data_IF_485002836111
#
_entry.id   IF_485002836111
#
_cell.length_a   1.000
_cell.length_b   1.000
_cell.length_c   1.000
_cell.angle_alpha   90.00
_cell.angle_beta   90.00
_cell.angle_gamma   90.00
#
_symmetry.space_group_name_H-M   'P 1'
#
loop_
_entity.id
_entity.type
_entity.pdbx_description
1 polymer ?
#
# COMPACT_ATOMS: atom_id res chain seq x y z
N UNK A 1 -2.04 -20.72 -15.25
CA UNK A 1 -3.10 -20.31 -16.25
C UNK A 1 -2.13 -20.38 -17.50
N UNK A 2 -2.55 -19.92 -19.28
CA UNK A 2 -1.92 -19.70 -19.48
C UNK A 2 -2.33 -18.42 -20.40
N UNK A 3 -1.35 -17.49 -20.63
CA UNK A 3 -1.61 -15.74 -20.34
C UNK A 3 -0.72 -15.73 -22.18
N UNK A 4 -1.51 -14.97 -23.38
CA UNK A 4 -1.45 -14.75 -24.64
C UNK A 4 -0.63 -12.80 -24.26
N UNK A 5 0.26 -13.24 -24.98
CA UNK A 5 1.20 -11.94 -25.21
C UNK A 5 1.37 -11.34 -26.42
N UNK A 6 0.52 -9.84 -26.43
CA UNK A 6 0.60 -9.19 -27.76
C UNK A 6 1.85 -8.18 -27.00
N UNK A 7 2.57 -7.71 -28.05
CA UNK A 7 3.86 -6.32 -27.08
C UNK A 7 3.54 -5.72 -28.29
N UNK A 8 3.83 -4.30 -27.48
CA UNK A 8 3.39 -3.13 -27.91
C UNK A 8 4.68 -2.87 -29.34
N UNK A 9 4.14 -2.56 -30.56
CA UNK A 9 5.03 -2.47 -31.59
C UNK A 9 6.09 -1.21 -31.51
N UNK A 10 5.49 -0.30 -30.78
CA UNK A 10 6.00 1.09 -30.38
C UNK A 10 6.79 1.51 -28.89
N UNK A 11 7.76 0.52 -28.38
CA UNK A 11 7.96 0.51 -27.19
C UNK A 11 8.56 1.92 -26.64
N UNK A 12 7.79 2.29 -25.21
CA UNK A 12 8.70 3.63 -25.18
C UNK A 12 10.16 3.12 -24.25
N UNK A 13 10.40 3.92 -23.67
CA UNK A 13 11.68 3.77 -22.78
C UNK A 13 11.89 4.70 -21.91
N UNK A 14 12.14 3.67 -20.55
CA UNK A 14 12.26 4.56 -18.73
C UNK A 14 13.01 5.88 -18.87
N UNK A 15 12.18 6.86 -18.71
CA UNK A 15 12.90 8.38 -18.42
C UNK A 15 13.34 8.06 -17.13
N UNK A 16 14.61 9.23 -17.16
CA UNK A 16 15.35 9.00 -15.98
C UNK A 16 15.19 9.07 -14.53
N UNK A 17 15.58 9.11 -13.73
CA UNK A 17 15.01 8.75 -12.22
C UNK A 17 14.08 9.86 -11.68
N UNK A 18 14.94 11.03 -12.00
CA UNK A 18 14.22 12.64 -11.44
C UNK A 18 13.23 13.13 -12.37
N UNK A 19 12.37 12.52 -13.06
CA UNK A 19 11.44 12.58 -14.15
C UNK A 19 10.34 11.62 -13.48
N UNK A 20 10.37 10.64 -12.72
CA UNK A 20 9.82 9.40 -13.31
C UNK A 20 8.60 9.64 -12.18
N UNK A 21 8.19 10.75 -11.00
CA UNK A 21 7.33 11.08 -9.94
C UNK A 21 6.70 9.32 -9.20
N UNK A 22 5.60 9.76 -9.16
CA UNK A 22 4.60 8.55 -9.02
C UNK A 22 3.84 8.48 -9.40
N UNK A 23 3.04 7.22 -10.27
CA UNK A 23 2.28 6.62 -10.59
C UNK A 23 1.66 7.68 -11.74
N UNK A 24 2.59 8.54 -12.71
CA UNK A 24 2.71 9.42 -13.77
C UNK A 24 3.01 8.59 -14.93
N UNK A 25 3.79 7.72 -14.65
CA UNK A 25 4.53 7.13 -16.06
C UNK A 25 3.93 5.98 -16.05
N UNK A 26 4.19 4.78 -17.00
CA UNK A 26 3.56 4.27 -17.27
C UNK A 26 4.28 3.18 -18.02
N UNK A 27 4.66 1.66 -18.10
CA UNK A 27 4.96 0.43 -18.86
C UNK A 27 4.82 0.81 -20.13
N UNK A 28 5.36 -0.06 -20.82
CA UNK A 28 4.77 -0.78 -22.25
C UNK A 28 3.39 -1.57 -22.06
N UNK A 29 2.99 -2.04 -21.53
CA UNK A 29 2.42 -3.31 -21.43
C UNK A 29 1.18 -3.10 -20.32
N UNK A 30 -0.10 -3.77 -20.15
CA UNK A 30 -0.63 -3.98 -18.72
C UNK A 30 -1.53 -5.56 -18.77
N UNK A 31 -1.69 -6.46 -17.99
CA UNK A 31 -2.21 -7.34 -17.73
C UNK A 31 -3.77 -7.38 -17.66
N UNK A 32 -4.58 -8.12 -18.49
CA UNK A 32 -5.91 -8.49 -18.14
C UNK A 32 -6.68 -9.56 -18.43
N UNK A 33 -7.64 -10.10 -17.58
CA UNK A 33 -8.22 -11.41 -17.27
C UNK A 33 -9.90 -11.50 -17.05
N UNK A 34 -10.81 -11.87 -17.83
CA UNK A 34 -11.71 -11.66 -17.55
C UNK A 34 -12.56 -12.67 -16.66
N UNK A 35 -13.78 -12.57 -16.16
CA UNK A 35 -14.73 -13.00 -15.39
C UNK A 35 -15.66 -13.33 -15.26
N UNK A 36 -16.43 -14.03 -15.98
CA UNK A 36 -18.20 -14.59 -16.03
C UNK A 36 -18.26 -15.87 -14.85
N UNK A 37 -19.50 -15.65 -14.83
CA UNK A 37 -20.25 -17.01 -13.91
C UNK A 37 -19.81 -18.33 -14.58
N UNK A 38 -20.30 -17.88 -15.73
CA UNK A 38 -20.34 -19.74 -16.86
C UNK A 38 -19.03 -20.09 -17.43
N UNK A 39 -18.00 -18.95 -17.02
CA UNK A 39 -16.82 -19.72 -17.43
C UNK A 39 -15.31 -19.47 -16.87
N UNK A 40 -16.31 -18.65 -15.19
CA UNK A 40 -15.00 -18.45 -14.30
C UNK A 40 -14.22 -17.64 -14.97
N UNK A 41 -12.79 -17.23 -14.12
CA UNK A 41 -11.47 -16.36 -14.76
C UNK A 41 -11.16 -17.25 -16.26
N UNK A 42 -11.29 -16.72 -17.33
CA UNK A 42 -10.71 -16.31 -18.28
C UNK A 42 -9.90 -15.69 -19.47
N UNK A 43 -9.48 -15.78 -20.60
CA UNK A 43 -9.00 -14.57 -21.85
C UNK A 43 -7.61 -13.83 -21.14
N UNK A 44 -6.73 -14.75 -20.33
CA UNK A 44 -5.69 -14.28 -19.51
C UNK A 44 -4.92 -13.30 -20.40
N UNK A 45 -4.35 -12.16 -20.39
CA UNK A 45 -3.68 -12.02 -21.78
C UNK A 45 -2.44 -10.23 -21.27
N UNK A 46 -1.49 -10.27 -22.00
CA UNK A 46 -0.74 -9.24 -21.62
C UNK A 46 -0.67 -8.69 -23.10
N UNK A 47 -0.90 -7.16 -22.95
CA UNK A 47 -1.76 -6.61 -24.06
C UNK A 47 -0.97 -5.43 -24.26
N UNK A 48 -0.49 -4.24 -24.89
CA UNK A 48 -0.08 -3.06 -24.78
C UNK A 48 -0.74 -2.37 -23.62
N UNK A 49 -0.12 -1.46 -23.50
CA UNK A 49 -0.72 -0.29 -22.13
C UNK A 49 -1.87 0.80 -23.05
N UNK A 50 -3.11 1.21 -22.38
CA UNK A 50 -4.23 1.63 -22.94
C UNK A 50 -5.21 1.97 -22.58
N UNK A 51 -6.33 2.51 -23.28
CA UNK A 51 -7.49 2.68 -21.99
C UNK A 51 -8.33 1.35 -22.32
N UNK A 52 -9.29 1.11 -21.13
CA UNK A 52 -10.27 -0.07 -20.72
C UNK A 52 -11.29 0.42 -21.58
N UNK A 53 -11.60 -0.31 -22.30
CA UNK A 53 -13.57 -0.03 -22.97
C UNK A 53 -14.60 -0.84 -21.74
N UNK A 54 -15.07 -0.24 -21.32
CA UNK A 54 -16.26 -0.58 -20.68
C UNK A 54 -17.63 0.14 -20.99
N UNK A 55 -18.93 -0.38 -20.54
CA UNK A 55 -20.23 0.34 -20.32
C UNK A 55 -20.62 1.09 -19.63
N UNK A 56 -21.17 2.25 -19.78
CA UNK A 56 -21.87 3.02 -19.08
C UNK A 56 -22.71 2.80 -17.65
N UNK A 57 -23.12 1.57 -17.63
CA UNK A 57 -23.76 0.89 -16.76
C UNK A 57 -22.91 0.12 -16.11
N UNK A 58 -21.38 -0.39 -16.53
CA UNK A 58 -20.74 -0.78 -15.47
C UNK A 58 -20.82 -0.79 -13.94
N UNK A 59 -20.98 -1.65 -12.99
CA UNK A 59 -21.64 -1.25 -12.13
C UNK A 59 -20.33 -0.26 -11.31
N UNK A 60 -18.80 -1.42 -11.54
CA UNK A 60 -18.22 -0.27 -10.85
C UNK A 60 -18.35 1.28 -10.64
N UNK A 61 -18.87 2.16 -11.92
CA UNK A 61 -19.11 3.25 -12.19
C UNK A 61 -19.93 3.72 -11.01
N UNK A 62 -21.25 3.28 -10.53
CA UNK A 62 -21.98 3.65 -9.76
C UNK A 62 -22.09 2.82 -8.31
N UNK A 63 -21.26 2.33 -7.95
CA UNK A 63 -21.49 1.75 -6.76
C UNK A 63 -19.89 1.27 -6.41
N UNK A 64 -19.04 1.69 -6.86
CA UNK A 64 -17.15 1.18 -6.45
C UNK A 64 -17.48 0.04 -6.24
N UNK A 65 -17.18 -1.18 -7.18
CA UNK A 65 -17.76 -2.49 -6.25
C UNK A 65 -15.97 -2.66 -7.25
N UNK A 66 -14.83 -2.42 -6.58
CA UNK A 66 -13.54 -2.45 -7.08
C UNK A 66 -12.60 -2.86 -6.00
N UNK A 67 -11.11 -3.98 -5.73
CA UNK A 67 -10.43 -3.71 -5.00
C UNK A 67 -9.12 -3.24 -5.78
N UNK A 68 -8.28 -2.92 -4.98
CA UNK A 68 -6.71 -3.11 -5.75
C UNK A 68 -5.54 -3.08 -4.52
N UNK A 69 -4.25 -3.19 -5.21
CA UNK A 69 -3.36 -3.95 -4.39
C UNK A 69 -1.98 -3.16 -4.91
N UNK A 70 -1.15 -3.04 -4.51
CA UNK A 70 -0.10 -1.97 -4.59
C UNK A 70 1.36 -2.79 -3.66
N UNK A 71 1.96 -3.14 -4.94
CA UNK A 71 3.77 -3.56 -4.65
C UNK A 71 4.81 -3.52 -5.24
N UNK A 72 6.04 -3.41 -4.93
CA UNK A 72 6.85 -3.04 -5.70
C UNK A 72 8.04 -4.41 -6.65
N UNK A 73 8.33 -4.13 -7.73
CA UNK A 73 9.45 -4.70 -8.15
C UNK A 73 10.90 -3.95 -7.72
N UNK A 74 12.05 -4.62 -7.80
CA UNK A 74 13.46 -4.05 -7.17
C UNK A 74 14.57 -4.67 -8.21
N UNK A 75 15.27 -3.65 -8.12
CA UNK A 75 16.52 -3.99 -9.51
C UNK A 75 17.21 -4.13 -8.69
N UNK A 76 17.91 -5.64 -8.31
CA UNK A 76 18.92 -5.87 -7.46
C UNK A 76 20.74 -5.62 -8.32
N UNK A 77 21.60 -5.23 -6.96
CA UNK A 77 22.80 -5.24 -7.64
C UNK A 77 23.56 -5.89 -8.82
N UNK A 78 23.21 -7.44 -9.09
CA UNK A 78 23.34 -8.32 -9.55
C UNK A 78 22.63 -8.21 -11.52
N UNK A 79 21.66 -7.30 -11.27
CA UNK A 79 21.18 -7.09 -12.26
C UNK A 79 19.71 -7.62 -12.58
N UNK A 80 19.25 -8.33 -11.65
CA UNK A 80 18.12 -9.34 -11.41
C UNK A 80 17.40 -8.36 -10.76
N UNK A 81 15.73 -8.68 -11.20
CA UNK A 81 14.42 -8.40 -10.71
C UNK A 81 13.77 -9.02 -9.50
N UNK A 82 13.54 -8.89 -8.35
CA UNK A 82 12.57 -9.18 -7.21
C UNK A 82 11.67 -8.34 -7.17
N UNK A 83 10.34 -9.63 -6.19
CA UNK A 83 9.13 -8.79 -5.74
C UNK A 83 9.72 -8.84 -4.02
N UNK A 84 8.99 -8.28 -3.72
CA UNK A 84 8.88 -8.51 -1.98
C UNK A 84 7.55 -9.17 -1.81
N UNK A 85 7.30 -10.29 -1.02
CA UNK A 85 6.36 -10.65 0.01
C UNK A 85 4.74 -10.49 -1.00
N UNK A 86 5.37 -11.36 -2.38
CA UNK A 86 4.00 -10.72 -3.43
C UNK A 86 2.58 -11.88 -3.20
N UNK A 87 2.58 -12.73 -3.01
CA UNK A 87 2.04 -13.89 -2.69
C UNK A 87 0.72 -13.28 -1.35
N UNK A 88 1.47 -12.85 -0.25
CA UNK A 88 0.88 -11.64 0.66
C UNK A 88 -0.01 -10.57 0.24
N UNK A 89 0.23 -10.28 -1.22
CA UNK A 89 -0.78 -8.88 -1.67
C UNK A 89 -1.65 -9.81 -2.34
N UNK A 90 -1.55 -10.90 -3.03
CA UNK A 90 -2.51 -11.81 -3.68
C UNK A 90 -3.51 -12.21 -2.68
N UNK A 91 -3.44 -12.83 -1.70
CA UNK A 91 -3.87 -13.33 -0.68
C UNK A 91 -4.67 -11.90 0.12
N UNK A 92 -4.16 -11.02 -0.04
CA UNK A 92 -4.87 -9.60 0.43
C UNK A 92 -6.19 -9.07 -0.23
N UNK A 93 -5.74 -9.42 -1.83
CA UNK A 93 -6.48 -8.92 -2.70
C UNK A 93 -8.19 -9.91 -2.74
N UNK A 94 -8.04 -11.05 -2.74
CA UNK A 94 -8.96 -12.34 -2.25
C UNK A 94 -9.65 -11.54 -1.19
N UNK A 95 -8.97 -11.44 0.15
CA UNK A 95 -9.78 -10.51 0.99
C UNK A 95 -10.78 -9.66 1.04
N UNK A 96 -10.06 -9.12 0.27
CA UNK A 96 -10.70 -7.70 -0.23
C UNK A 96 -11.60 -8.10 -1.20
N UNK A 97 -12.06 -8.87 -2.20
CA UNK A 97 -12.63 -9.46 -3.14
C UNK A 97 -14.00 -10.34 -2.11
N UNK A 98 -13.99 -11.12 -1.01
CA UNK A 98 -14.62 -11.56 0.18
C UNK A 98 -15.28 -10.73 0.34
N UNK A 99 -14.70 -9.29 0.99
CA UNK A 99 -15.67 -8.09 1.70
C UNK A 99 -16.53 -7.73 0.63
N UNK A 100 -16.25 -7.55 -0.66
CA UNK A 100 -17.04 -6.46 -2.09
C UNK A 100 -17.83 -7.34 -2.57
N UNK A 101 -17.92 -9.00 -2.79
CA UNK A 101 -18.89 -9.82 -3.27
C UNK A 101 -18.12 -9.88 -4.76
N UNK A 102 -16.55 -9.88 -4.59
CA UNK A 102 -15.92 -9.74 -5.87
C UNK A 102 -15.36 -11.66 -6.56
N UNK A 103 -15.68 -12.17 -7.42
CA UNK A 103 -15.35 -12.94 -7.49
C UNK A 103 -13.17 -13.35 -7.09
N UNK A 104 -13.12 -14.01 -6.21
CA UNK A 104 -11.81 -14.51 -5.94
C UNK A 104 -10.39 -15.05 -6.89
N UNK A 105 -9.38 -14.97 -7.12
CA UNK A 105 -8.21 -15.40 -8.06
C UNK A 105 -7.76 -16.22 -7.78
N UNK A 106 -7.55 -17.26 -8.22
CA UNK A 106 -6.57 -18.18 -7.58
C UNK A 106 -5.23 -17.64 -7.51
N UNK A 107 -4.31 -18.00 -6.22
CA UNK A 107 -3.36 -17.33 -5.72
C UNK A 107 -2.23 -17.64 -6.78
N UNK A 108 -2.12 -18.71 -6.88
CA UNK A 108 -0.98 -19.15 -8.20
C UNK A 108 -0.99 -18.32 -9.50
N UNK A 109 -2.43 -18.16 -10.08
CA UNK A 109 -2.53 -17.25 -10.93
C UNK A 109 -2.50 -16.24 -11.22
N UNK A 110 -2.89 -15.46 -10.06
CA UNK A 110 -2.76 -14.14 -9.48
C UNK A 110 -1.06 -13.39 -9.11
N UNK A 111 -0.20 -14.30 -8.72
CA UNK A 111 1.38 -14.38 -9.25
C UNK A 111 2.02 -14.81 -10.45
N UNK A 112 1.89 -15.58 -10.81
CA UNK A 112 2.04 -16.04 -11.80
C UNK A 112 1.55 -14.40 -13.15
N UNK A 113 0.33 -14.16 -12.93
CA UNK A 113 0.12 -12.67 -13.84
C UNK A 113 1.02 -11.74 -13.61
N UNK A 114 1.67 -11.38 -12.25
CA UNK A 114 2.36 -10.24 -11.64
C UNK A 114 3.56 -10.75 -12.45
N UNK A 115 4.25 -11.58 -11.80
CA UNK A 115 5.89 -11.75 -12.46
C UNK A 115 5.84 -11.95 -14.29
N UNK A 116 4.69 -12.39 -14.81
CA UNK A 116 4.76 -12.44 -16.22
C UNK A 116 4.82 -11.13 -16.43
N UNK A 117 3.55 -10.16 -16.19
CA UNK A 117 3.64 -9.01 -16.52
C UNK A 117 4.86 -7.75 -16.73
N UNK A 118 5.54 -8.18 -14.89
CA UNK A 118 7.11 -7.69 -15.25
C UNK A 118 8.12 -7.65 -15.97
N UNK A 119 8.09 -9.33 -16.32
CA UNK A 119 9.26 -10.41 -16.69
C UNK A 119 9.40 -9.28 -18.28
N UNK A 120 8.10 -9.38 -18.66
CA UNK A 120 7.62 -8.66 -20.49
C UNK A 120 8.47 -7.13 -20.51
N UNK A 121 7.80 -6.45 -19.10
CA UNK A 121 8.24 -5.20 -19.06
C UNK A 121 9.79 -4.83 -18.01
N UNK A 122 10.47 -5.91 -17.88
CA UNK A 122 11.61 -5.93 -17.17
C UNK A 122 12.65 -4.80 -16.93
N UNK A 123 12.35 -4.52 -18.39
CA UNK A 123 13.89 -2.85 -19.06
C UNK A 123 12.66 -1.74 -18.17
N UNK A 124 11.91 -1.38 -17.73
CA UNK A 124 11.22 -0.26 -17.09
C UNK A 124 11.64 -0.24 -15.35
N UNK A 125 12.31 -1.40 -14.94
CA UNK A 125 12.44 -1.52 -14.07
C UNK A 125 13.35 -0.71 -13.37
N UNK A 126 13.41 0.69 -13.04
CA UNK A 126 14.91 0.94 -12.38
C UNK A 126 15.64 0.66 -11.74
N UNK A 127 17.14 1.56 -11.79
CA UNK A 127 18.17 0.93 -11.44
C UNK A 127 18.82 2.10 -9.96
N UNK A 128 18.22 2.88 -10.35
CA UNK A 128 18.76 4.32 -8.98
C UNK A 128 18.55 4.02 -8.12
N UNK A 129 19.27 4.39 -7.18
CA UNK A 129 18.61 4.03 -5.24
C UNK A 129 17.58 4.90 -5.06
N UNK A 130 16.66 4.18 -4.53
CA UNK A 130 15.21 4.64 -3.88
C UNK A 130 13.97 4.18 -4.81
N UNK A 131 14.35 4.25 -6.22
CA UNK A 131 13.58 3.68 -7.41
C UNK A 131 12.96 2.27 -7.05
N UNK A 132 11.49 2.30 -8.08
CA UNK A 132 11.49 0.73 -8.18
C UNK A 132 10.39 1.22 -9.13
N UNK A 133 9.76 0.06 -9.42
CA UNK A 133 8.61 -0.37 -10.86
C UNK A 133 7.54 -0.81 -9.45
N UNK A 134 6.57 0.43 -9.52
CA UNK A 134 5.38 -0.03 -8.80
C UNK A 134 3.72 -0.83 -9.77
N UNK A 135 3.99 -1.91 -9.10
CA UNK A 135 2.68 -2.64 -9.64
C UNK A 135 1.29 -2.60 -8.74
N UNK A 136 0.55 -2.09 -9.51
CA UNK A 136 -0.89 -1.52 -9.60
C UNK A 136 -1.54 -3.00 -9.83
N UNK A 137 -1.97 -4.45 -9.18
CA UNK A 137 -3.22 -4.97 -9.25
C UNK A 137 -4.17 -4.30 -8.97
N UNK A 138 -5.79 -4.77 -9.78
CA UNK A 138 -7.04 -4.00 -9.26
C UNK A 138 -7.99 -5.21 -9.91
N UNK A 139 -9.05 -5.09 -9.37
CA UNK A 139 -10.47 -5.83 -9.46
C UNK A 139 -11.80 -5.44 -9.81
N UNK A 140 -12.13 -5.06 -10.71
CA UNK A 140 -13.65 -4.41 -10.57
C UNK A 140 -14.80 -5.46 -11.36
N UNK A 141 -16.13 -4.79 -11.01
CA UNK A 141 -17.06 -5.37 -11.68
C UNK A 141 -17.67 -4.78 -13.14
N UNK A 142 -17.57 -5.20 -13.91
CA UNK A 142 -18.00 -5.21 -15.33
C UNK A 142 -19.53 -4.95 -15.81
N UNK A 143 -20.39 -5.52 -14.47
CA UNK A 143 -21.79 -6.14 -14.83
C UNK A 143 -22.83 -4.77 -15.66
N UNK A 144 -23.12 -4.90 -16.90
CA UNK A 144 -23.71 -3.96 -17.55
C UNK A 144 -25.13 -3.44 -17.04
N UNK A 145 -25.03 -3.09 -15.59
CA UNK A 145 -26.42 -3.09 -14.86
C UNK A 145 -26.85 -2.15 -13.78
N UNK A 146 -27.68 -0.93 -13.50
CA UNK A 146 -28.18 -0.43 -12.40
C UNK A 146 -28.25 -1.14 -11.07
N UNK A 147 -28.93 -2.28 -11.23
CA UNK A 147 -29.34 -3.10 -10.76
C UNK A 147 -28.61 -3.58 -9.54
N UNK A 148 -28.79 -2.79 -7.85
CA UNK A 148 -27.25 -3.77 -7.33
C UNK A 148 -27.86 -5.44 -7.60
N UNK A 149 -27.18 -6.17 -7.33
CA UNK A 149 -26.61 -7.55 -7.16
C UNK A 149 -25.42 -7.93 -7.11
N UNK A 150 -25.13 -9.45 -6.71
CA UNK A 150 -23.85 -10.08 -6.76
C UNK A 150 -23.09 -9.66 -7.88
N UNK A 151 -21.80 -9.64 -7.88
CA UNK A 151 -20.93 -9.79 -9.16
C UNK A 151 -21.18 -10.76 -9.99
N UNK A 152 -21.47 -10.94 -11.58
CA UNK A 152 -21.31 -12.11 -12.36
C UNK A 152 -20.42 -11.70 -13.52
N UNK A 153 -19.89 -10.45 -13.65
CA UNK A 153 -18.94 -10.77 -14.97
C UNK A 153 -18.11 -9.18 -13.76
N UNK A 154 -16.92 -9.46 -14.02
CA UNK A 154 -15.19 -8.67 -13.29
C UNK A 154 -14.18 -8.64 -14.81
N UNK A 155 -13.37 -7.69 -14.05
CA UNK A 155 -11.71 -7.59 -15.03
C UNK A 155 -10.84 -7.78 -13.64
N UNK A 156 -9.92 -8.49 -13.79
CA UNK A 156 -8.80 -8.48 -13.34
C UNK A 156 -7.72 -7.69 -14.27
N UNK A 157 -6.96 -6.63 -13.64
CA UNK A 157 -5.78 -6.13 -14.41
C UNK A 157 -4.69 -5.72 -13.30
N UNK A 158 -3.30 -5.93 -14.19
CA UNK A 158 -2.37 -5.28 -13.85
C UNK A 158 -1.76 -4.12 -14.15
N UNK A 159 -1.22 -2.96 -13.58
CA UNK A 159 -0.53 -1.99 -14.51
C UNK A 159 0.79 -1.59 -13.97
N UNK A 160 1.90 -1.42 -14.43
CA UNK A 160 3.21 -1.03 -13.83
C UNK A 160 3.57 0.16 -14.04
N UNK A 161 3.90 1.31 -12.74
CA UNK A 161 4.73 2.74 -13.59
C UNK A 161 5.49 2.57 -12.46
N UNK A 162 7.33 2.94 -13.44
CA UNK A 162 8.24 3.19 -12.69
C UNK A 162 8.15 5.09 -11.92
N UNK A 163 9.03 4.13 -10.72
CA UNK A 163 8.18 5.07 -9.61
C UNK A 163 9.83 5.96 -9.13
N UNK A 164 9.92 6.88 -8.79
CA UNK A 164 11.24 7.82 -8.32
C UNK A 164 11.60 7.58 -6.89
N UNK A 165 12.05 7.63 -6.18
CA UNK A 165 12.59 8.02 -4.85
C UNK A 165 11.04 8.48 -4.27
N UNK A 166 10.56 7.83 -3.19
CA UNK A 166 9.32 8.55 -2.04
C UNK A 166 9.48 9.77 -1.44
N UNK A 167 10.95 10.05 -1.13
CA UNK A 167 11.34 11.14 -0.62
C UNK A 167 12.85 11.59 -1.55
N UNK A 168 12.05 12.56 -2.41
CA UNK A 168 12.80 13.03 -3.46
C UNK A 168 13.99 14.02 -2.71
N UNK A 169 14.29 14.35 -1.40
CA UNK A 169 15.10 15.01 -0.73
C UNK A 169 15.37 14.67 0.45
N UNK A 170 15.35 13.22 0.27
CA UNK A 170 15.85 11.81 1.01
C UNK A 170 14.79 11.76 2.69
N UNK A 171 14.99 10.59 3.68
CA UNK A 171 13.89 10.69 4.09
C UNK A 171 13.88 11.62 5.60
N UNK A 172 12.63 12.52 5.68
CA UNK A 172 12.29 13.08 6.24
C UNK A 172 11.22 13.15 7.76
N UNK A 173 10.99 13.58 8.68
CA UNK A 173 10.13 13.62 9.93
C UNK A 173 8.93 14.62 8.86
N UNK A 174 7.83 13.87 8.53
CA UNK A 174 6.58 14.92 8.37
C UNK A 174 5.74 15.40 9.91
N UNK A 175 5.09 15.85 9.50
CA UNK A 175 3.83 16.62 10.78
C UNK A 175 2.23 15.90 10.37
N UNK A 176 1.98 15.68 11.72
CA UNK A 176 0.27 15.08 11.33
C UNK A 176 -0.33 15.40 12.09
N UNK A 177 -1.59 15.23 11.82
CA UNK A 177 -2.92 15.94 13.17
C UNK A 177 -3.61 14.61 13.03
N UNK A 178 -4.50 14.52 14.87
CA UNK A 178 -5.21 13.73 14.60
C UNK A 178 -6.38 14.67 14.07
N UNK A 179 -7.12 13.74 13.06
CA UNK A 179 -8.25 13.74 12.53
C UNK A 179 -9.80 13.69 13.49
N UNK A 180 -10.64 14.60 13.96
CA UNK A 180 -11.35 14.66 14.98
C UNK A 180 -13.07 14.59 14.19
N UNK A 181 -13.35 15.43 13.45
CA UNK A 181 -14.28 15.26 12.22
C UNK A 181 -14.86 13.60 11.49
N UNK A 182 -13.94 13.88 10.48
CA UNK A 182 -13.90 12.41 9.77
C UNK A 182 -13.38 10.95 9.89
N UNK A 183 -14.51 9.93 9.56
CA UNK A 183 -13.30 8.69 9.88
C UNK A 183 -13.34 8.13 8.69
N UNK A 184 -12.02 7.33 9.02
CA UNK A 184 -11.97 6.60 7.43
C UNK A 184 -12.64 4.85 7.52
N UNK A 185 -12.77 4.53 8.30
CA UNK A 185 -13.70 3.47 8.15
C UNK A 185 -14.24 2.92 9.45
N UNK A 186 -15.04 1.78 9.71
CA UNK A 186 -15.84 1.55 11.18
C UNK A 186 -15.95 0.12 11.18
N UNK A 187 -15.89 -0.63 12.26
CA UNK A 187 -15.80 -1.93 12.02
C UNK A 187 -16.88 -2.97 11.54
N UNK A 188 -17.03 -3.51 10.79
CA UNK A 188 -18.23 -4.42 10.14
C UNK A 188 -18.14 -3.32 8.87
N UNK A 189 -17.41 -2.34 8.82
CA UNK A 189 -17.15 -1.75 7.11
C UNK A 189 -16.45 -2.42 6.50
N UNK A 190 -15.45 -1.53 5.75
CA UNK A 190 -14.40 -1.62 4.49
C UNK A 190 -13.13 -1.63 4.66
N UNK A 191 -13.04 -0.95 5.90
CA UNK A 191 -11.63 -0.45 6.79
C UNK A 191 -10.53 -1.59 6.53
N UNK A 192 -10.61 -2.85 6.44
CA UNK A 192 -9.53 -4.12 6.35
C UNK A 192 -9.90 -4.19 4.73
N UNK A 193 -10.72 -3.89 3.86
CA UNK A 193 -10.55 -4.22 2.29
C UNK A 193 -9.57 -3.34 1.67
N UNK A 194 -8.95 -3.47 1.04
CA UNK A 194 -8.26 -2.26 -0.08
C UNK A 194 -9.16 -2.14 -0.89
N UNK A 195 -10.10 -1.40 -1.06
CA UNK A 195 -10.55 -0.03 -2.11
C UNK A 195 -11.13 0.85 -1.68
N UNK A 196 -11.07 1.11 -3.59
CA UNK A 196 -11.65 2.64 -3.69
C UNK A 196 -12.49 3.44 -2.36
N UNK A 197 -13.60 2.78 -2.14
CA UNK A 197 -14.34 3.57 -1.02
C UNK A 197 -13.44 4.15 -0.05
N UNK A 198 -12.79 3.61 0.55
CA UNK A 198 -12.03 4.01 1.56
C UNK A 198 -11.07 5.07 1.71
N UNK A 199 -10.60 5.11 0.15
CA UNK A 199 -9.40 5.91 -0.28
C UNK A 199 -9.80 7.41 -0.43
N UNK A 200 -11.22 7.09 -1.09
CA UNK A 200 -12.26 7.76 -1.74
C UNK A 200 -12.81 9.08 -0.33
N UNK A 201 -12.97 8.24 0.61
CA UNK A 201 -13.76 8.87 1.97
C UNK A 201 -12.41 9.61 2.68
N UNK A 202 -11.04 9.53 2.63
CA UNK A 202 -10.18 10.36 3.18
C UNK A 202 -9.50 11.78 2.32
N UNK A 203 -10.28 11.83 1.18
CA UNK A 203 -9.52 12.95 0.45
C UNK A 203 -9.59 14.16 1.04
N UNK A 204 -11.28 14.35 1.71
CA UNK A 204 -11.74 15.91 2.46
C UNK A 204 -10.89 16.37 4.06
N UNK A 205 -10.33 14.90 4.31
CA UNK A 205 -9.64 14.69 5.46
C UNK A 205 -7.76 15.20 5.31
N UNK A 206 -7.84 14.66 4.27
CA UNK A 206 -6.44 14.75 3.83
C UNK A 206 -6.30 16.39 3.39
N UNK A 207 -6.44 16.99 2.35
CA UNK A 207 -7.29 18.41 1.87
C UNK A 207 -6.79 19.17 2.97
N UNK A 208 -7.92 18.87 3.96
CA UNK A 208 -7.57 19.67 5.52
C UNK A 208 -6.82 19.69 6.14
N UNK A 209 -6.55 18.37 6.27
CA UNK A 209 -4.74 18.80 6.98
C UNK A 209 -3.57 19.79 6.07
N UNK A 210 -3.35 19.26 4.37
CA UNK A 210 -2.67 19.82 4.02
C UNK A 210 -2.45 21.24 4.26
N UNK A 211 -3.89 21.57 3.52
CA UNK A 211 -4.23 23.79 3.92
C UNK A 211 -3.85 23.79 5.63
N UNK A 212 -3.44 23.31 6.05
CA UNK A 212 -3.15 23.83 7.77
C UNK A 212 -1.47 23.21 8.20
N UNK A 213 -0.76 22.72 6.49
CA UNK A 213 0.08 22.40 6.89
C UNK A 213 0.89 21.00 7.20
N UNK A 214 0.04 19.79 7.65
CA UNK A 214 -0.10 18.66 7.56
C UNK A 214 0.16 17.55 6.70
N UNK A 215 1.09 16.91 6.74
CA UNK A 215 1.08 15.83 5.52
C UNK A 215 0.16 14.90 5.79
N UNK A 216 0.07 14.59 6.67
CA UNK A 216 -0.88 13.54 7.12
C UNK A 216 -2.14 13.86 8.00
N UNK A 217 -2.98 12.92 8.23
CA UNK A 217 -4.33 12.66 9.22
C UNK A 217 -3.75 11.67 10.30
N UNK A 218 -4.34 11.76 11.25
CA UNK A 218 -3.81 10.14 12.12
C UNK A 218 -5.21 10.12 12.40
N UNK A 219 -5.73 9.21 12.12
CA UNK A 219 -7.12 8.39 11.99
C UNK A 219 -7.29 7.73 13.67
N UNK A 220 -8.28 7.93 14.15
CA UNK A 220 -9.36 7.63 14.93
C UNK A 220 -10.79 6.36 15.07
N UNK A 221 -10.77 5.96 15.38
CA UNK A 221 -11.48 5.10 15.40
C UNK A 221 -12.88 5.52 14.97
N UNK A 222 -13.92 5.01 14.66
CA UNK A 222 -15.41 5.56 13.93
C UNK A 222 -16.85 5.49 14.65
N UNK A 223 -15.99 4.85 16.48
CA UNK A 223 -16.99 4.45 17.50
C UNK A 223 -16.73 5.48 17.95
N UNK A 224 -16.05 5.50 19.08
CA UNK A 224 -15.57 6.08 20.41
C UNK A 224 -14.78 7.10 19.79
N UNK A 225 -14.20 7.24 18.68
CA UNK A 225 -13.53 8.42 18.16
C UNK A 225 -12.16 8.65 18.94
N UNK A 226 -11.47 7.59 19.99
CA UNK A 226 -10.39 7.48 20.91
C UNK A 226 -9.45 6.87 20.74
N UNK A 227 -9.23 5.85 20.04
CA UNK A 227 -8.41 4.80 19.60
C UNK A 227 -7.57 5.06 18.17
N UNK A 228 -6.73 5.45 18.26
CA UNK A 228 -5.55 5.69 17.52
C UNK A 228 -6.05 4.04 16.55
N UNK A 229 -6.01 4.17 15.02
CA UNK A 229 -6.09 3.50 13.43
C UNK A 229 -5.07 3.29 12.81
N UNK A 230 -5.21 4.34 11.84
CA UNK A 230 -3.75 4.39 10.80
C UNK A 230 -3.54 5.94 10.31
N UNK A 231 -2.47 6.13 9.62
CA UNK A 231 -2.00 7.63 9.71
C UNK A 231 -2.13 7.70 7.89
N UNK A 232 -3.12 8.85 7.65
CA UNK A 232 -3.05 8.74 5.97
C UNK A 232 -3.67 7.42 5.61
N UNK A 233 -3.29 6.98 4.86
CA UNK A 233 -3.33 5.64 3.87
C UNK A 233 -2.12 4.54 4.13
N UNK A 234 -1.40 4.91 5.59
CA UNK A 234 -0.80 3.53 6.15
C UNK A 234 -0.86 3.12 7.82
N UNK A 235 -0.38 1.97 7.72
CA UNK A 235 -0.24 1.87 9.68
C UNK A 235 0.60 2.59 10.17
N UNK A 236 0.32 2.92 11.43
CA UNK A 236 1.21 3.46 12.16
C UNK A 236 1.83 2.55 13.46
N UNK A 237 3.06 3.11 13.78
CA UNK A 237 3.72 2.82 15.07
C UNK A 237 3.91 3.48 16.09
N UNK A 238 4.48 3.27 17.37
CA UNK A 238 4.86 4.42 18.10
C UNK A 238 6.06 3.40 19.42
N UNK A 239 6.99 4.19 19.34
CA UNK A 239 7.90 3.61 20.11
C UNK A 239 7.41 4.42 21.51
N UNK A 240 6.77 3.84 22.58
CA UNK A 240 6.99 4.19 24.09
C UNK A 240 7.71 3.41 25.21
N UNK A 241 8.21 4.11 25.34
CA UNK A 241 8.76 3.47 26.90
C UNK A 241 9.83 2.07 26.94
N UNK A 242 10.30 2.39 25.76
CA UNK A 242 10.97 1.22 25.10
C UNK A 242 10.67 -0.21 24.54
N UNK A 243 8.82 0.16 24.11
CA UNK A 243 8.17 -0.66 23.51
C UNK A 243 7.06 -0.04 22.13
N UNK A 244 7.20 -0.79 21.26
CA UNK A 244 7.10 -0.44 19.78
C UNK A 244 5.12 -0.86 20.15
N UNK A 245 4.49 0.69 19.97
CA UNK A 245 3.00 -0.04 20.32
C UNK A 245 2.28 0.16 18.85
N UNK A 246 1.35 -1.12 18.62
CA UNK A 246 1.20 -0.34 17.11
C UNK A 246 -0.15 -0.91 16.85
N UNK A 247 -1.31 -0.25 16.72
CA UNK A 247 -2.95 -0.75 16.63
C UNK A 247 -3.12 -1.74 16.42
N UNK A 248 -3.90 -2.42 16.82
CA UNK A 248 -4.23 -3.69 16.55
C UNK A 248 -5.63 -4.31 15.58
N UNK A 249 -5.27 -4.91 14.98
CA UNK A 249 -6.30 -5.36 13.95
C UNK A 249 -7.81 -5.83 14.00
N UNK A 250 -8.25 -4.69 14.50
CA UNK A 250 -9.87 -4.51 15.26
C UNK A 250 -10.93 -4.98 14.10
N UNK A 251 -10.52 -5.03 12.56
CA UNK A 251 -11.41 -5.15 11.42
C UNK A 251 -12.06 -3.32 10.75
N UNK A 252 -11.34 -2.74 11.37
CA UNK A 252 -11.45 -1.60 10.32
C UNK A 252 -9.80 -1.06 9.54
N UNK A 253 -8.81 -1.60 10.04
CA UNK A 253 -7.79 -1.01 9.55
C UNK A 253 -7.10 -2.46 8.86
N UNK A 254 -6.11 -1.85 7.65
CA UNK A 254 -5.73 -2.77 6.94
C UNK A 254 -4.66 -3.58 7.34
N UNK A 255 -4.68 -4.45 6.88
CA UNK A 255 -3.69 -5.64 7.40
C UNK A 255 -2.44 -5.64 6.65
N UNK A 256 -1.38 -4.54 7.02
CA UNK A 256 -0.11 -3.74 5.95
C UNK A 256 0.82 -4.99 5.97
N UNK A 257 0.64 -4.85 4.92
CA UNK A 257 2.41 -6.27 4.39
C UNK A 257 3.88 -5.46 5.08
N UNK A 258 3.96 -4.37 5.31
CA UNK A 258 4.83 -3.21 5.47
C UNK A 258 5.30 -3.20 7.21
N UNK A 259 3.72 -3.84 7.46
CA UNK A 259 3.45 -3.52 9.06
C UNK A 259 3.52 -4.94 9.62
N UNK A 260 3.42 -5.93 8.89
CA UNK A 260 3.98 -7.15 9.11
C UNK A 260 5.08 -7.57 9.54
N UNK A 261 5.79 -7.22 8.14
CA UNK A 261 7.71 -7.56 8.21
C UNK A 261 8.21 -6.42 8.82
N UNK A 262 7.56 -5.38 9.42
CA UNK A 262 8.18 -4.37 10.36
C UNK A 262 7.90 -4.84 11.99
N UNK A 263 7.13 -5.76 12.57
CA UNK A 263 6.50 -6.39 13.49
C UNK A 263 7.88 -7.49 13.33
N UNK A 264 7.84 -7.94 12.33
CA UNK A 264 8.68 -9.78 12.36
C UNK A 264 10.16 -9.18 12.53
N UNK A 265 10.44 -7.97 12.14
CA UNK A 265 11.62 -7.20 12.10
C UNK A 265 12.23 -6.77 13.56
N UNK A 266 11.69 -6.16 14.60
CA UNK A 266 11.56 -5.73 15.34
C UNK A 266 11.47 -6.66 16.42
N UNK A 267 10.68 -8.19 16.27
CA UNK A 267 11.29 -9.27 17.24
C UNK A 267 12.01 -10.05 17.11
N UNK A 268 12.82 -9.87 16.07
CA UNK A 268 13.89 -10.48 15.47
C UNK A 268 15.35 -9.89 16.20
N UNK A 269 15.08 -8.52 16.57
CA UNK A 269 16.39 -7.78 16.97
C UNK A 269 15.77 -7.79 18.70
N UNK A 270 14.73 -8.25 19.36
CA UNK A 270 14.32 -8.12 20.17
C UNK A 270 13.70 -6.85 21.18
N UNK A 271 13.05 -6.20 20.38
CA UNK A 271 12.26 -5.22 20.12
C UNK A 271 11.20 -5.77 21.30
N UNK A 272 10.67 -5.57 22.34
CA UNK A 272 9.33 -5.48 22.37
C UNK A 272 8.19 -4.90 21.74
N UNK A 273 7.21 -5.44 21.13
CA UNK A 273 6.08 -5.41 20.26
C UNK A 273 4.89 -5.52 20.83
N UNK A 274 3.48 -4.41 21.37
CA UNK A 274 2.48 -4.68 21.48
C UNK A 274 1.49 -4.53 20.31
N UNK A 275 0.76 -5.38 19.66
CA UNK A 275 -0.41 -5.00 18.94
C UNK A 275 -1.83 -4.77 19.85
N UNK A 276 -1.93 -3.76 20.36
CA UNK A 276 -3.09 -3.49 20.75
C UNK A 276 -3.97 -1.83 20.65
N UNK A 277 -4.92 -1.88 21.27
CA UNK A 277 -5.58 -0.56 21.09
C UNK A 277 -4.55 0.60 22.07
N UNK A 278 -4.34 1.40 21.29
CA UNK A 278 -3.86 2.88 22.34
C UNK A 278 -4.96 4.13 21.98
N UNK A 279 -5.12 4.73 23.09
CA UNK A 279 -5.94 5.68 23.36
C UNK A 279 -5.16 6.97 22.74
N UNK A 280 -5.90 8.12 22.10
CA UNK A 280 -5.67 9.21 22.11
C UNK A 280 -4.86 9.86 23.24
N UNK A 281 -5.73 9.83 24.63
CA UNK A 281 -5.33 10.40 25.56
C UNK A 281 -4.15 9.66 26.54
N UNK A 282 -3.92 8.44 25.88
CA UNK A 282 -2.56 7.40 26.37
C UNK A 282 -1.53 7.91 25.10
N UNK A 283 -1.62 8.09 23.76
CA UNK A 283 -0.62 8.61 23.24
C UNK A 283 -0.05 10.14 23.46
N UNK A 284 -0.75 11.09 23.90
CA UNK A 284 -0.12 12.45 23.84
C UNK A 284 0.23 12.60 25.79
N UNK A 285 -0.75 11.64 26.70
CA UNK A 285 0.22 12.04 27.81
C UNK A 285 1.29 11.27 27.62
N UNK A 286 2.13 10.59 26.55
CA UNK A 286 3.51 9.85 26.86
C UNK A 286 3.93 11.27 25.83
N UNK A 287 3.44 11.85 25.08
CA UNK A 287 3.66 12.74 24.19
C UNK A 287 4.90 13.91 25.04
N UNK A 288 3.68 14.34 25.83
CA UNK A 288 4.09 15.28 27.19
C UNK A 288 4.84 14.96 28.10
N UNK A 289 4.90 13.84 28.34
CA UNK A 289 6.16 12.92 29.66
C UNK A 289 7.15 12.75 28.62
N UNK A 290 7.42 12.58 27.58
CA UNK A 290 8.99 12.73 26.90
C UNK A 290 8.91 10.95 26.82
N UNK A 291 7.84 10.17 26.98
CA UNK A 291 7.93 8.58 27.11
C UNK A 291 7.63 7.74 25.71
N UNK A 292 6.62 9.01 24.85
CA UNK A 292 6.63 8.61 23.05
C UNK A 292 8.27 9.24 22.45
N UNK A 293 9.07 8.27 22.25
CA UNK A 293 10.34 8.43 21.76
C UNK A 293 10.24 8.54 20.47
N UNK A 294 9.60 7.73 19.75
CA UNK A 294 9.58 7.65 18.02
C UNK A 294 8.52 7.55 18.08
N UNK A 295 8.07 8.18 16.47
CA UNK A 295 6.83 7.70 15.71
C UNK A 295 6.89 7.06 14.47
N UNK A 296 6.51 6.71 13.82
CA UNK A 296 6.76 6.76 11.99
C UNK A 296 5.08 5.49 11.24
N UNK A 297 4.98 5.81 10.26
CA UNK A 297 4.16 5.14 9.66
C UNK A 297 5.06 4.15 8.93
N UNK A 298 3.88 2.93 8.30
CA UNK A 298 4.93 2.34 7.38
C UNK A 298 3.59 1.71 6.38
N UNK A 299 4.37 1.65 5.11
CA UNK A 299 3.65 1.27 3.66
C UNK A 299 4.54 0.98 2.77
N UNK A 300 3.52 0.31 1.58
CA UNK A 300 4.55 0.16 0.56
C UNK A 300 5.40 1.18 0.03
N UNK A 301 4.52 2.38 -0.60
CA UNK A 301 4.95 3.80 -1.26
C UNK A 301 6.34 4.20 -0.18
N UNK A 302 6.08 4.26 0.73
CA UNK A 302 7.47 5.09 1.72
C UNK A 302 8.07 3.99 2.51
N UNK A 303 7.51 2.66 1.97
CA UNK A 303 8.62 1.67 3.32
C UNK A 303 8.16 2.27 5.05
N UNK A 304 8.88 3.57 5.43
CA UNK A 304 9.09 4.15 7.03
C UNK A 304 8.84 5.35 6.27
N UNK A 305 7.72 6.21 7.33
CA UNK A 305 7.92 7.64 6.71
C UNK A 305 7.65 7.79 8.62
N UNK A 306 8.58 8.58 9.28
CA UNK A 306 9.00 8.96 10.35
C UNK A 306 8.06 10.16 10.36
N UNK A 307 7.48 10.25 11.94
CA UNK A 307 6.22 11.33 12.41
C UNK A 307 7.40 12.23 13.30
N UNK A 308 7.87 13.20 12.53
CA UNK A 308 8.37 14.59 13.32
C UNK A 308 7.41 15.27 14.47
N UNK A 309 6.14 15.78 14.25
CA UNK A 309 4.85 16.00 14.89
C UNK A 309 3.64 15.53 14.77
N UNK A 310 3.49 15.45 15.97
CA UNK A 310 1.68 15.37 15.83
C UNK A 310 0.51 16.10 16.71
N UNK A 311 -0.30 16.49 15.60
CA UNK A 311 -1.27 17.94 15.98
C UNK A 311 -2.18 16.94 17.08
N UNK A 312 -2.84 18.02 17.95
CA UNK A 312 -3.91 17.59 18.86
C UNK A 312 -4.75 18.62 19.35
N UNK A 313 -5.54 18.96 19.21
CA UNK A 313 -6.93 19.72 19.90
C UNK A 313 -5.78 21.38 19.74
N UNK A 314 -5.83 21.66 18.71
CA UNK A 314 -4.74 23.11 18.50
C UNK A 314 -3.10 23.09 18.47
N UNK A 315 -2.45 22.04 19.64
CA UNK A 315 -1.39 22.10 19.76
C UNK A 315 -0.41 20.91 19.26
N UNK A 316 0.88 21.43 18.88
CA UNK A 316 1.78 20.74 18.19
C UNK A 316 2.96 19.80 19.58
N UNK A 317 2.60 18.50 19.30
CA UNK A 317 3.92 17.57 20.09
C UNK A 317 4.70 17.45 19.03
N UNK A 318 6.49 17.86 19.18
CA UNK A 318 6.96 17.36 18.70
C UNK A 318 7.77 16.13 19.19
N UNK A 319 8.16 14.89 18.26
CA UNK A 319 8.58 13.91 18.99
C UNK A 319 9.93 13.83 18.33
N UNK A 320 10.95 13.44 19.35
CA UNK A 320 11.97 13.34 19.33
C UNK A 320 13.22 14.58 18.50
N UNK A 321 12.52 15.78 18.68
CA UNK A 321 13.15 17.14 18.38
C UNK A 321 13.00 17.44 17.27
N UNK A 322 11.53 16.95 16.80
CA UNK A 322 11.61 16.59 14.83
C UNK A 322 12.37 16.09 14.10
N UNK A 323 13.63 14.91 14.38
CA UNK A 323 14.10 14.27 13.95
C UNK A 323 14.13 12.48 13.57
N UNK A 324 14.73 12.51 12.83
CA UNK A 324 14.02 10.90 12.52
C UNK A 324 14.60 9.50 13.77
N UNK A 325 13.80 8.78 14.16
CA UNK A 325 14.29 8.07 15.25
C UNK A 325 15.41 7.05 14.86
N UNK A 326 16.05 6.75 15.84
CA UNK A 326 17.34 5.71 15.37
C UNK A 326 16.86 4.11 15.00
N UNK A 327 15.44 3.67 16.03
CA UNK A 327 14.72 2.83 15.72
C UNK A 327 13.71 2.40 13.86
N UNK A 328 13.32 3.78 13.64
CA UNK A 328 12.43 4.07 12.26
C UNK A 328 13.37 4.28 11.55
N UNK A 329 14.58 4.90 11.16
CA UNK A 329 15.83 4.75 10.58
C UNK A 329 16.56 3.05 10.42
N UNK A 330 16.49 2.61 11.50
CA UNK A 330 16.97 0.97 11.29
C UNK A 330 16.18 0.36 10.46
N UNK A 331 15.00 0.69 10.88
CA UNK A 331 13.71 -0.63 10.04
C UNK A 331 13.20 0.15 8.33
N UNK A 332 13.66 1.18 8.47
CA UNK A 332 14.02 1.46 7.14
C UNK A 332 14.86 0.98 6.06
N UNK A 333 16.25 1.28 6.63
CA UNK A 333 17.04 0.58 6.10
C UNK A 333 17.71 -0.58 5.93
N UNK A 334 17.27 -1.28 7.07
CA UNK A 334 16.57 -3.13 6.78
C UNK A 334 15.67 -3.35 5.80
N UNK A 335 14.48 -2.96 5.69
CA UNK A 335 13.53 -4.04 4.93
C UNK A 335 13.91 -3.06 3.25
N UNK A 336 14.09 -1.60 2.73
CA UNK A 336 14.82 -1.59 1.78
C UNK A 336 16.23 -2.06 1.27
N UNK A 337 16.87 -2.65 2.44
CA UNK A 337 17.96 -3.78 1.72
C UNK A 337 17.68 -4.95 1.45
N UNK A 338 16.65 -5.28 2.21
CA UNK A 338 16.10 -6.52 1.49
C UNK A 338 15.50 -6.30 0.34
N UNK A 339 14.77 -5.45 0.30
CA UNK A 339 14.17 -5.07 -0.79
C UNK A 339 14.47 -4.82 -1.91
N UNK A 340 16.18 -4.22 -2.05
CA UNK A 340 16.77 -3.88 -2.95
C UNK A 340 17.64 -4.71 -3.61
N UNK A 341 17.68 -6.23 -2.91
CA UNK A 341 18.51 -7.42 -2.27
C UNK A 341 20.15 -6.57 -2.07
N UNK A 342 20.39 -5.71 -0.89
CA UNK A 342 21.67 -5.22 -0.68
C UNK A 342 21.95 -5.78 0.52
N UNK A 343 20.78 -6.18 1.17
CA UNK A 343 21.29 -7.06 2.22
C UNK A 343 20.53 -8.46 2.47
N UNK A 344 20.89 -9.52 3.02
CA UNK A 344 20.56 -11.03 3.15
C UNK A 344 19.03 -10.80 3.59
N UNK A 345 18.41 -11.70 2.88
CA UNK A 345 16.70 -12.06 3.25
C UNK A 345 16.97 -13.14 4.15
N UNK A 346 16.78 -13.27 5.75
CA UNK A 346 16.70 -14.29 6.54
C UNK A 346 15.74 -15.06 6.71
N UNK A 347 14.08 -14.25 6.20
CA UNK A 347 13.13 -14.38 5.98
C UNK A 347 12.50 -15.43 5.24
N UNK A 348 12.89 -15.11 3.63
CA UNK A 348 12.32 -15.63 2.48
C UNK A 348 11.47 -15.12 2.19
N UNK A 349 11.05 -13.79 2.32
CA UNK A 349 10.03 -12.64 1.89
C UNK A 349 10.41 -12.15 0.48
N UNK A 350 11.51 -11.91 0.22
CA UNK A 350 12.05 -12.04 -1.85
C UNK A 350 11.97 -13.32 -2.44
N UNK A 351 11.15 -12.74 -3.95
CA UNK A 351 10.78 -13.66 -4.82
C UNK A 351 11.87 -12.78 -6.25
N UNK A 352 12.68 -13.33 -6.34
CA UNK A 352 12.90 -13.18 -7.85
C UNK A 352 12.58 -13.51 -9.24
N UNK A 353 12.45 -12.51 -9.77
CA UNK A 353 11.60 -13.04 -11.45
C UNK A 353 12.82 -13.13 -12.47
N UNK A 354 13.02 -14.38 -12.72
CA UNK A 354 13.58 -14.65 -13.76
C UNK A 354 13.32 -15.05 -15.25
#
# INVERSE_FOLDING_TARGET
MNITVTKNPNPGKLPPADQLGFGSVFTDHMFLMDYTDQNGWHNARIVPFGPISMSPAASVLHYGTEVFEGLKAYRRPDGGVQLFRPWENVARLNRSCDRLGLPRIDEDDGLQAIRELVKVDSSWVPSDPGTSLYIRPFLYSTDPTLALHGVHEATFAIILSPSGSYFSDGLKPVPIMVETEDVRAVRGGTGEAKCGGNYGASTRAGERAEAKGYSQVLWLDGVERKYVEEGGGMNVMFKIGGTVVTPALTGSILRGITRKSSIELLKSWGVPVEERLLSVDELFKAAESGALEEAWCVGTAAVVSPIGTLSWDGRDYPINGNKIGALSRRLYDELTGIQWGTKPDPFGWTCPID
#
